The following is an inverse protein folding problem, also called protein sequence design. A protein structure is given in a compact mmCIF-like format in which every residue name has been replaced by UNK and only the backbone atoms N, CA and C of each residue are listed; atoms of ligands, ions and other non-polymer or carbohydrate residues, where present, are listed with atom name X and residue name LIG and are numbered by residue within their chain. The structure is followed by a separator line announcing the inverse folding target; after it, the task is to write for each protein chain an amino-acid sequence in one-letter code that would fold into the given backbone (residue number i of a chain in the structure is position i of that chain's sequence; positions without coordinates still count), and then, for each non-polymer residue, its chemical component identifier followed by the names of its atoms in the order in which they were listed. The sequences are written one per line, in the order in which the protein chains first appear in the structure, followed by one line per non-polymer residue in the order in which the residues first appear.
data_IF_568823089909
#
_entry.id   IF_568823089909
#
_cell.length_a   1.000
_cell.length_b   1.000
_cell.length_c   1.000
_cell.angle_alpha   90.00
_cell.angle_beta   90.00
_cell.angle_gamma   90.00
#
_symmetry.space_group_name_H-M   'P 1'
#
loop_
_entity.id
_entity.type
_entity.pdbx_description
1 polymer ?
#
# COMPACT_ATOMS: atom_id res chain seq x y z
N UNK A 1 -26.89 25.37 19.49
CA UNK A 1 -25.73 26.00 19.79
C UNK A 1 -24.31 25.65 19.11
N UNK A 2 -24.07 26.41 17.77
CA UNK A 2 -23.27 25.75 16.75
C UNK A 2 -21.79 26.56 17.92
N UNK A 3 -20.78 26.08 17.68
CA UNK A 3 -19.52 26.56 17.94
C UNK A 3 -18.53 27.16 16.90
N UNK A 4 -18.63 28.58 17.58
CA UNK A 4 -18.52 30.04 16.30
C UNK A 4 -16.92 29.69 15.32
N UNK A 5 -15.89 28.77 16.03
CA UNK A 5 -14.50 28.70 16.06
C UNK A 5 -14.16 27.41 15.01
N UNK A 6 -15.45 26.70 14.56
CA UNK A 6 -14.78 25.24 14.08
C UNK A 6 -14.63 25.47 12.40
N UNK A 7 -13.48 25.69 12.54
CA UNK A 7 -13.07 25.84 11.10
C UNK A 7 -13.76 24.81 9.93
N UNK A 8 -13.95 25.28 8.93
CA UNK A 8 -14.86 24.39 8.30
C UNK A 8 -13.63 23.05 7.66
N UNK A 9 -14.16 22.10 7.89
CA UNK A 9 -13.10 20.86 7.51
C UNK A 9 -13.57 20.15 6.18
N UNK A 10 -12.98 20.58 4.63
CA UNK A 10 -13.22 19.72 3.87
C UNK A 10 -12.98 18.46 3.53
N UNK A 11 -11.74 18.27 3.87
CA UNK A 11 -11.07 17.04 3.83
C UNK A 11 -11.44 16.25 5.20
N UNK A 12 -12.27 15.13 5.53
CA UNK A 12 -12.18 14.33 6.49
C UNK A 12 -10.98 12.93 6.22
N UNK A 13 -10.18 13.02 7.01
CA UNK A 13 -9.12 11.73 7.08
C UNK A 13 -9.85 10.17 7.20
N UNK A 14 -8.68 9.36 6.86
CA UNK A 14 -9.26 8.22 7.10
C UNK A 14 -9.51 7.54 8.26
N UNK A 15 -10.50 7.27 9.27
CA UNK A 15 -10.58 6.28 10.55
C UNK A 15 -10.19 4.90 10.50
N UNK A 16 -9.71 4.43 11.45
CA UNK A 16 -9.81 2.88 11.60
C UNK A 16 -11.03 2.04 11.74
N UNK A 17 -12.37 2.50 10.97
CA UNK A 17 -13.11 2.06 10.95
C UNK A 17 -13.14 1.76 9.07
N UNK A 18 -12.56 2.55 8.21
CA UNK A 18 -12.23 2.58 6.74
C UNK A 18 -11.26 1.13 6.66
N UNK A 19 -9.94 0.56 7.53
CA UNK A 19 -9.70 0.09 7.33
C UNK A 19 -9.91 -1.96 7.91
N UNK A 20 -11.33 -1.59 8.97
CA UNK A 20 -11.60 -2.60 9.34
C UNK A 20 -11.94 -4.02 8.37
N UNK A 21 -12.49 -3.35 7.03
CA UNK A 21 -12.93 -4.33 6.17
C UNK A 21 -11.39 -4.56 5.56
N UNK A 22 -10.20 -4.42 5.58
CA UNK A 22 -9.03 -4.56 5.21
C UNK A 22 -8.21 -5.77 6.33
N UNK A 23 -8.78 -5.53 7.47
CA UNK A 23 -8.15 -5.89 8.72
C UNK A 23 -8.84 -7.65 8.91
N UNK A 24 -10.02 -7.54 8.52
CA UNK A 24 -10.27 -9.19 8.32
C UNK A 24 -9.41 -9.89 7.78
N UNK A 25 -8.66 -9.16 6.52
CA UNK A 25 -8.03 -10.23 5.44
C UNK A 25 -6.40 -10.22 6.12
N UNK A 26 -5.96 -9.45 7.10
CA UNK A 26 -4.50 -8.70 6.85
C UNK A 26 -4.26 -9.05 8.34
N UNK A 27 -4.31 -10.63 8.55
CA UNK A 27 -3.70 -11.27 9.84
C UNK A 27 -2.45 -11.42 9.48
N UNK A 28 -1.52 -10.46 10.51
CA UNK A 28 -0.14 -11.00 10.33
C UNK A 28 0.28 -12.27 11.22
N UNK A 29 -0.41 -12.83 11.54
CA UNK A 29 -0.16 -14.22 12.08
C UNK A 29 0.42 -15.02 11.06
N UNK A 30 0.52 -15.05 9.97
CA UNK A 30 1.43 -15.73 8.72
C UNK A 30 3.05 -15.32 9.08
N UNK A 31 3.17 -14.37 9.91
CA UNK A 31 4.72 -13.99 9.61
C UNK A 31 5.80 -14.49 10.56
N UNK A 32 4.76 -14.53 11.39
CA UNK A 32 6.30 -15.20 12.73
C UNK A 32 5.34 -16.66 13.10
N UNK A 33 5.23 -17.18 12.13
CA UNK A 33 5.27 -18.90 12.62
C UNK A 33 6.21 -19.44 12.34
N UNK A 34 6.44 -20.64 13.11
CA UNK A 34 7.64 -21.56 12.38
C UNK A 34 7.14 -22.02 11.11
N UNK A 35 7.71 -21.96 10.28
CA UNK A 35 7.00 -22.50 8.83
C UNK A 35 7.50 -24.18 8.63
N UNK A 36 6.77 -24.77 9.68
CA UNK A 36 6.64 -26.32 9.76
C UNK A 36 6.70 -26.55 8.24
N UNK A 37 7.49 -27.09 7.65
CA UNK A 37 7.63 -27.68 6.33
C UNK A 37 6.82 -28.60 5.13
N UNK A 38 5.40 -28.62 6.00
CA UNK A 38 4.44 -29.16 5.07
C UNK A 38 3.45 -27.43 4.49
N UNK A 39 4.41 -27.76 3.34
CA UNK A 39 3.87 -27.24 1.78
C UNK A 39 4.33 -25.35 1.35
N UNK A 40 4.99 -25.81 0.40
CA UNK A 40 5.00 -24.05 -0.17
C UNK A 40 3.94 -23.49 -0.36
N UNK A 41 2.61 -24.11 -0.11
CA UNK A 41 1.58 -23.27 -0.55
C UNK A 41 1.29 -22.17 0.74
N UNK A 42 1.69 -22.16 2.34
CA UNK A 42 1.68 -21.24 3.03
C UNK A 42 1.86 -19.91 2.18
N UNK A 43 3.36 -19.65 1.83
CA UNK A 43 3.77 -19.21 1.42
C UNK A 43 3.46 -18.37 0.29
N UNK A 44 2.96 -19.06 -0.56
CA UNK A 44 2.42 -18.64 -1.72
C UNK A 44 0.83 -17.77 -1.45
N UNK A 45 0.38 -18.68 -0.36
CA UNK A 45 -0.86 -18.11 -0.04
C UNK A 45 -0.75 -16.56 0.83
N UNK A 46 0.28 -16.49 1.51
CA UNK A 46 0.76 -15.08 1.89
C UNK A 46 1.38 -14.28 1.61
N UNK A 47 1.72 -14.49 0.27
CA UNK A 47 2.21 -13.62 -0.66
C UNK A 47 1.03 -13.30 -1.40
N UNK A 48 0.03 -14.03 -2.05
CA UNK A 48 -1.24 -13.71 -2.65
C UNK A 48 -2.51 -12.50 -1.82
N UNK A 49 -1.98 -12.78 -0.04
CA UNK A 49 -3.12 -11.88 0.67
C UNK A 49 -2.53 -10.74 0.85
N UNK A 50 -1.14 -10.30 0.91
CA UNK A 50 -0.15 -9.40 0.84
C UNK A 50 -0.47 -8.62 -0.50
N UNK A 51 -0.46 -8.89 -1.48
CA UNK A 51 -0.88 -8.45 -2.47
C UNK A 51 -2.33 -7.95 -3.01
N UNK A 52 -3.13 -8.61 -2.45
CA UNK A 52 -4.80 -8.59 -2.60
C UNK A 52 -5.46 -7.56 -1.53
N UNK A 53 -4.35 -7.59 -0.17
CA UNK A 53 -4.36 -6.19 0.66
C UNK A 53 -3.87 -4.97 0.20
N UNK A 54 -3.00 -4.85 -0.59
CA UNK A 54 -2.21 -3.60 -1.21
C UNK A 54 -3.34 -3.07 -2.37
N UNK A 55 -3.88 -4.13 -3.19
CA UNK A 55 -4.55 -3.94 -4.23
C UNK A 55 -5.87 -3.01 -3.76
N UNK A 56 -6.51 -3.47 -2.76
CA UNK A 56 -8.03 -3.22 -1.79
C UNK A 56 -7.80 -1.91 -1.11
N UNK A 57 -6.03 -1.84 -0.57
CA UNK A 57 -5.46 -0.33 -0.19
C UNK A 57 -5.86 0.80 -0.97
N UNK A 58 -4.90 0.39 -2.42
CA UNK A 58 -5.60 1.14 -3.36
C UNK A 58 -6.68 1.57 -3.62
N UNK A 59 -7.54 0.81 -3.79
CA UNK A 59 -8.77 1.56 -4.15
C UNK A 59 -9.22 1.79 -3.07
N UNK A 60 -8.95 1.85 -1.96
CA UNK A 60 -9.78 2.69 -0.35
C UNK A 60 -9.27 4.18 -0.99
N UNK A 61 -7.84 3.90 -1.18
CA UNK A 61 -7.39 5.68 -1.52
C UNK A 61 -8.01 6.15 -2.55
N UNK A 62 -7.82 5.43 -3.63
CA UNK A 62 -8.89 5.98 -4.49
C UNK A 62 -10.91 6.74 -4.06
N UNK A 63 -11.11 5.53 -3.41
CA UNK A 63 -12.77 5.97 -3.18
C UNK A 63 -12.85 7.15 -2.21
N UNK A 64 -11.56 7.05 -1.37
CA UNK A 64 -11.93 7.62 0.07
C UNK A 64 -11.33 9.23 0.44
N UNK A 65 -9.71 8.71 -0.32
CA UNK A 65 -8.97 10.22 -0.16
C UNK A 65 -9.08 11.00 -1.70
N UNK A 66 -8.70 10.51 -3.08
CA UNK A 66 -9.20 10.95 -4.22
C UNK A 66 -9.99 11.72 -4.23
N UNK A 67 -11.54 10.75 -4.60
CA UNK A 67 -12.61 11.80 -4.67
C UNK A 67 -12.38 13.12 -3.77
N UNK A 68 -12.25 13.37 -2.83
CA UNK A 68 -12.31 13.88 -1.32
C UNK A 68 -11.22 14.99 -1.68
N UNK A 69 -10.01 15.20 -2.53
CA UNK A 69 -8.82 15.81 -2.96
C UNK A 69 -8.94 15.96 -4.61
N UNK A 70 -10.05 15.77 -4.96
CA UNK A 70 -10.45 15.92 -6.52
C UNK A 70 -11.96 16.60 -6.66
N UNK A 71 -12.47 17.17 -5.17
CA UNK A 71 -13.57 17.43 -4.79
C UNK A 71 -13.52 19.10 -4.59
N UNK A 72 -14.66 19.88 -4.02
CA UNK A 72 -14.16 21.34 -4.28
C UNK A 72 -13.81 21.63 -2.63
N UNK A 73 -13.03 22.66 -2.44
CA UNK A 73 -12.15 23.45 -2.80
C UNK A 73 -11.20 23.12 -3.86
N UNK A 74 -10.56 21.63 -3.49
CA UNK A 74 -9.10 21.44 -3.88
C UNK A 74 -8.90 21.64 -5.39
N UNK A 75 -10.20 20.94 -5.75
CA UNK A 75 -10.15 21.16 -7.53
C UNK A 75 -9.46 22.89 -8.07
N UNK A 76 -9.92 23.76 -7.43
CA UNK A 76 -9.47 24.98 -7.74
C UNK A 76 -7.93 25.06 -7.32
N UNK A 77 -7.67 24.47 -6.72
CA UNK A 77 -6.06 24.61 -6.48
C UNK A 77 -5.11 24.46 -8.06
N UNK A 78 -3.88 24.98 -7.83
CA UNK A 78 -2.95 24.92 -9.25
C UNK A 78 -2.35 23.31 -9.44
N UNK A 79 -2.42 22.75 -8.24
CA UNK A 79 -2.04 21.22 -8.12
C UNK A 79 -2.79 20.11 -7.53
N UNK A 80 -3.12 18.82 -8.09
CA UNK A 80 -3.48 18.30 -7.57
C UNK A 80 -2.89 16.70 -6.70
N UNK A 81 -3.80 15.80 -6.38
CA UNK A 81 -3.47 14.83 -5.76
C UNK A 81 -4.09 13.44 -6.79
N UNK A 82 -2.80 12.66 -7.13
CA UNK A 82 -3.46 11.63 -8.45
C UNK A 82 -2.61 10.89 -8.08
N UNK A 83 -3.19 9.40 -8.70
CA UNK A 83 -2.45 8.14 -8.53
C UNK A 83 -1.23 8.11 -9.66
N UNK A 84 -0.73 7.27 -9.03
CA UNK A 84 0.48 7.17 -10.75
C UNK A 84 1.19 5.35 -10.41
N UNK A 85 0.50 4.71 -11.54
CA UNK A 85 1.72 3.55 -11.40
C UNK A 85 2.81 3.18 -11.99
N UNK A 86 3.60 2.70 -11.58
CA UNK A 86 4.74 2.26 -11.59
C UNK A 86 5.19 0.93 -12.58
N UNK A 87 6.23 0.69 -12.68
CA UNK A 87 6.13 -0.50 -13.38
C UNK A 87 6.33 -2.35 -12.71
N UNK A 88 6.71 -1.76 -11.45
CA UNK A 88 6.28 -2.96 -10.67
C UNK A 88 5.06 -3.24 -10.27
N UNK A 89 3.39 -2.74 -10.85
CA UNK A 89 2.99 -3.43 -10.53
C UNK A 89 1.88 -2.59 -9.13
N UNK A 90 2.39 -1.31 -8.79
CA UNK A 90 1.69 -0.55 -7.62
C UNK A 90 1.35 0.89 -8.10
N UNK A 91 0.76 1.42 -7.23
CA UNK A 91 -0.31 2.48 -7.53
C UNK A 91 -0.25 3.33 -6.68
N UNK A 92 0.82 5.04 -6.21
CA UNK A 92 1.03 5.38 -5.58
C UNK A 92 0.58 6.95 -5.41
N UNK A 93 -0.17 7.81 -4.65
CA UNK A 93 -0.90 8.69 -4.71
C UNK A 93 0.70 9.53 -5.00
N UNK A 94 0.36 11.00 -5.42
CA UNK A 94 1.68 11.90 -5.77
C UNK A 94 0.89 13.19 -5.99
N UNK A 95 1.40 14.24 -5.78
CA UNK A 95 1.10 15.60 -5.90
C UNK A 95 1.72 15.80 -7.71
N UNK A 96 1.01 16.45 -8.44
CA UNK A 96 1.07 16.85 -9.70
C UNK A 96 0.31 18.33 -10.10
N UNK A 97 1.25 18.68 -11.10
CA UNK A 97 -0.08 19.75 -12.00
C UNK A 97 -0.80 19.36 -12.68
N UNK A 98 -2.04 19.75 -12.94
CA UNK A 98 -3.31 19.37 -13.82
C UNK A 98 -2.78 19.05 -15.09
N UNK A 99 -1.96 20.16 -15.70
CA UNK A 99 -0.86 19.60 -17.30
C UNK A 99 -0.10 18.33 -17.07
N UNK A 100 0.37 18.18 -16.01
CA UNK A 100 1.22 16.82 -15.76
C UNK A 100 2.77 17.53 -16.24
N UNK A 101 3.42 18.45 -15.94
CA UNK A 101 4.31 19.14 -16.23
C UNK A 101 5.32 19.13 -15.09
N UNK A 102 4.90 18.89 -14.18
CA UNK A 102 5.62 18.74 -12.66
C UNK A 102 4.89 17.54 -12.07
N UNK A 103 5.58 17.27 -10.79
CA UNK A 103 4.90 16.20 -9.78
C UNK A 103 6.16 16.06 -9.01
N UNK A 104 5.92 15.46 -7.70
CA UNK A 104 6.58 15.45 -5.96
C UNK A 104 5.89 16.43 -4.82
N UNK A 105 6.59 15.98 -4.07
CA UNK A 105 5.91 16.76 -2.97
C UNK A 105 6.39 18.48 -3.08
N UNK A 106 7.46 18.82 -3.34
CA UNK A 106 7.64 20.07 -3.78
C UNK A 106 6.65 20.87 -3.96
N UNK A 107 5.71 20.38 -4.70
CA UNK A 107 4.18 21.28 -5.28
C UNK A 107 3.37 21.55 -4.21
N UNK A 108 3.33 20.54 -3.92
CA UNK A 108 2.68 21.00 -2.18
C UNK A 108 3.53 21.68 -1.93
N UNK A 109 4.79 21.34 -0.86
CA UNK A 109 5.10 22.84 0.00
C UNK A 109 5.14 24.13 -0.76
N UNK A 110 5.40 24.17 -1.94
CA UNK A 110 5.11 26.07 -2.74
C UNK A 110 3.31 26.29 -2.39
N UNK A 111 2.49 25.12 -2.47
CA UNK A 111 1.23 25.37 -2.36
C UNK A 111 0.82 26.01 -0.31
N UNK A 112 1.54 25.18 0.14
CA UNK A 112 1.77 25.84 2.02
C UNK A 112 2.24 26.87 1.78
N UNK A 113 3.48 27.28 1.05
CA UNK A 113 4.53 28.53 1.40
C UNK A 113 3.53 29.55 0.64
N UNK A 114 2.95 29.78 -0.49
CA UNK A 114 2.14 30.90 -0.97
C UNK A 114 0.99 31.36 -0.36
N UNK A 115 0.98 32.87 -0.17
CA UNK A 115 -0.05 33.62 0.51
C UNK A 115 -1.12 33.44 -0.36
N UNK A 116 -1.54 32.76 -1.74
CA UNK A 116 -2.37 32.69 -2.19
C UNK A 116 -3.10 31.52 -1.83
N UNK A 117 -2.52 30.81 -1.12
CA UNK A 117 -3.35 29.65 -0.71
C UNK A 117 -4.13 29.97 0.55
N UNK A 118 -5.93 29.88 0.87
CA UNK A 118 -6.55 30.67 1.65
C UNK A 118 -6.05 29.31 3.02
N UNK A 119 -5.92 30.16 3.76
CA UNK A 119 -5.60 29.49 5.48
C UNK A 119 -6.38 28.30 5.72
N UNK A 120 -7.59 28.54 5.68
CA UNK A 120 -8.52 27.78 5.88
C UNK A 120 -8.20 26.19 5.54
N UNK A 121 -7.48 26.27 4.16
CA UNK A 121 -7.19 24.63 3.86
C UNK A 121 -6.37 24.37 3.99
N UNK A 122 -5.10 25.31 4.61
CA UNK A 122 -4.03 25.11 5.07
C UNK A 122 -3.83 23.29 6.31
N UNK A 123 -4.46 23.44 6.88
CA UNK A 123 -4.69 21.99 8.00
C UNK A 123 -5.18 20.50 7.09
N UNK A 124 -6.51 20.90 5.78
CA UNK A 124 -6.67 20.25 5.48
C UNK A 124 -5.63 19.08 4.17
N UNK A 125 -5.09 20.71 3.67
CA UNK A 125 -3.60 20.03 2.80
C UNK A 125 -2.60 19.29 3.67
N UNK A 126 -2.50 19.98 4.60
CA UNK A 126 -1.88 19.01 6.08
C UNK A 126 -2.06 17.54 5.59
N UNK A 127 -3.30 17.60 6.46
CA UNK A 127 -3.99 16.09 6.69
C UNK A 127 -4.12 15.09 5.02
N UNK A 128 -4.10 15.49 4.29
CA UNK A 128 -4.31 15.30 2.96
C UNK A 128 -2.52 14.27 2.67
N UNK A 129 -1.69 15.02 2.84
CA UNK A 129 -0.32 14.94 3.15
C UNK A 129 -0.12 13.86 3.63
N UNK A 130 -0.28 13.74 5.31
CA UNK A 130 -0.59 12.94 6.44
C UNK A 130 -0.97 11.31 5.64
N UNK A 131 -1.90 11.72 4.57
CA UNK A 131 -2.57 10.21 4.55
C UNK A 131 -1.56 10.08 3.28
N UNK A 132 -1.81 10.65 2.56
CA UNK A 132 -0.75 10.29 1.19
C UNK A 132 0.45 9.14 1.64
N UNK A 133 1.43 10.48 2.84
CA UNK A 133 2.76 9.47 3.34
C UNK A 133 2.25 8.07 3.93
N UNK A 134 1.10 8.26 4.97
CA UNK A 134 1.12 6.44 5.25
C UNK A 134 0.32 5.65 4.37
N UNK A 135 -0.54 6.23 3.45
CA UNK A 135 -1.13 5.32 2.44
C UNK A 135 0.12 4.37 1.70
N UNK A 136 1.13 4.93 1.29
CA UNK A 136 1.66 5.01 0.06
C UNK A 136 3.02 4.11 0.99
N UNK A 137 3.18 4.56 1.80
CA UNK A 137 4.52 3.54 2.97
C UNK A 137 3.37 1.84 3.33
N UNK A 138 2.21 2.18 3.65
CA UNK A 138 1.52 0.79 3.83
C UNK A 138 1.47 0.47 2.51
N UNK A 139 1.43 0.63 1.52
CA UNK A 139 1.10 0.09 0.05
C UNK A 139 2.96 -1.09 -0.11
N UNK A 140 3.69 0.35 0.13
CA UNK A 140 4.89 -0.25 -0.03
C UNK A 140 5.49 -1.28 0.26
N UNK A 141 5.25 -1.30 1.99
CA UNK A 141 5.16 -2.64 2.48
C UNK A 141 4.46 -3.97 2.09
N UNK A 142 3.36 -3.75 2.09
CA UNK A 142 2.49 -4.66 1.23
C UNK A 142 3.48 -5.52 0.60
N UNK A 143 3.69 -4.94 -0.60
CA UNK A 143 4.39 -5.30 -2.10
C UNK A 143 5.64 -5.38 -1.72
N UNK A 144 6.41 -5.31 -0.76
CA UNK A 144 7.94 -5.79 -0.68
C UNK A 144 7.21 -7.22 0.28
N UNK A 145 6.35 -7.16 1.60
CA UNK A 145 5.96 -8.73 2.12
C UNK A 145 5.67 -9.13 0.92
N UNK A 146 4.67 -9.24 -0.07
CA UNK A 146 4.57 -10.03 -0.98
C UNK A 146 5.36 -10.84 -1.79
N UNK A 147 6.34 -9.55 -2.39
CA UNK A 147 7.74 -10.42 -3.06
C UNK A 147 8.30 -10.88 -2.62
N UNK A 148 8.48 -10.63 -0.98
CA UNK A 148 9.62 -11.64 -0.28
C UNK A 148 9.15 -12.96 -0.12
N UNK A 149 7.96 -13.10 0.13
CA UNK A 149 7.09 -14.20 0.63
C UNK A 149 7.15 -15.34 -0.87
N UNK A 150 7.16 -14.38 -1.61
CA UNK A 150 6.97 -15.29 -3.07
C UNK A 150 8.43 -15.93 -3.64
N UNK A 151 9.20 -15.18 -3.40
CA UNK A 151 10.66 -15.20 -3.59
C UNK A 151 11.09 -16.43 -2.82
N UNK A 152 10.53 -16.48 -1.20
CA UNK A 152 11.08 -17.52 -0.38
C UNK A 152 10.20 -18.51 -0.74
N UNK A 153 8.90 -18.63 -0.63
CA UNK A 153 8.36 -20.29 -1.46
C UNK A 153 8.78 -20.47 -2.57
N UNK A 154 9.64 -19.90 -3.56
CA UNK A 154 10.00 -20.28 -5.04
C UNK A 154 11.99 -20.59 -4.20
N UNK A 155 12.46 -20.72 -3.16
CA UNK A 155 13.52 -20.80 -2.65
C UNK A 155 13.13 -22.09 -2.43
N UNK A 156 12.08 -22.29 -1.02
CA UNK A 156 11.64 -23.20 -0.41
C UNK A 156 11.22 -24.89 -1.03
N UNK A 157 10.63 -24.22 -2.56
CA UNK A 157 10.59 -25.13 -3.54
C UNK A 157 11.44 -26.20 -4.17
N UNK A 158 12.46 -24.91 -4.77
CA UNK A 158 14.40 -25.21 -5.06
C UNK A 158 14.71 -26.36 -3.51
N UNK A 159 14.68 -26.11 -2.68
CA UNK A 159 15.42 -26.74 -1.46
C UNK A 159 14.67 -28.27 -1.47
N UNK A 160 12.94 -28.15 -1.34
CA UNK A 160 12.40 -29.74 -1.30
C UNK A 160 12.88 -30.23 -2.49
N UNK A 161 13.10 -29.77 -4.00
CA UNK A 161 13.28 -30.82 -4.98
C UNK A 161 14.37 -31.20 -5.28
N UNK A 162 15.60 -30.61 -4.79
CA UNK A 162 17.20 -30.96 -4.34
C UNK A 162 16.94 -32.04 -3.11
N UNK A 163 16.33 -32.04 -2.26
CA UNK A 163 15.74 -33.36 -1.01
C UNK A 163 15.20 -34.13 -1.67
N UNK A 164 14.40 -33.60 -2.47
CA UNK A 164 13.59 -35.50 -3.32
C UNK A 164 14.52 -35.96 -4.27
N UNK A 165 15.49 -35.05 -5.02
CA UNK A 165 16.18 -35.81 -6.10
C UNK A 165 16.93 -36.91 -5.18
N UNK A 166 17.72 -36.40 -4.16
CA UNK A 166 18.73 -37.19 -3.57
C UNK A 166 18.13 -38.47 -2.62
N UNK A 167 16.79 -38.21 -2.41
CA UNK A 167 16.10 -39.38 -1.77
C UNK A 167 15.54 -40.60 -3.22
N UNK A 168 15.62 -40.30 -3.97
CA UNK A 168 15.17 -40.98 -5.19
C UNK A 168 16.47 -41.30 -5.65
N UNK A 169 17.34 -40.65 -5.82
CA UNK A 169 18.86 -41.18 -6.39
C UNK A 169 19.73 -42.26 -5.11
N UNK A 170 19.38 -42.47 -3.82
CA UNK A 170 20.00 -43.06 -2.85
C UNK A 170 18.80 -44.70 -3.09
N UNK A 171 17.46 -44.17 -2.88
CA UNK A 171 16.81 -46.18 -2.73
C UNK A 171 17.09 -46.78 -3.82
N UNK A 172 18.09 -46.50 -4.75
CA UNK A 172 18.50 -47.31 -6.10
C UNK A 172 19.51 -48.23 -5.10
N UNK A 173 20.49 -47.60 -4.74
CA UNK A 173 21.62 -47.86 -4.04
C UNK A 173 21.60 -48.69 -3.00
N UNK A 174 20.56 -48.50 -2.30
CA UNK A 174 20.05 -50.06 -1.15
C UNK A 174 19.13 -51.11 -1.58
N UNK A 175 18.98 -51.01 -2.82
CA UNK A 175 18.12 -52.52 -3.72
C UNK A 175 19.02 -53.21 -4.06
N UNK A 176 20.93 -52.84 -4.04
CA UNK A 176 21.65 -53.76 -4.87
C UNK A 176 22.56 -54.20 -3.65
N UNK A 177 22.23 -54.24 -2.61
CA UNK A 177 23.38 -55.04 -1.28
C UNK A 177 22.11 -56.14 -0.57
#
# INVERSE_FOLDING_TARGET
MSDPNRETRYFRPLQQTAFMRLEHAASLKGLLRPFTFKGKGSLEDWANQCFAMRDELIGLAQRLVLQQAAGHPFHLLPVELAQQATGAGTTFLRWRRHDRSAMGVALWQELMASTSTPVNLLADLHAIELQRITLNMQISLLHTLGRQAQECASKAAAAEAAYLRRLKSTQPALRDR
#
